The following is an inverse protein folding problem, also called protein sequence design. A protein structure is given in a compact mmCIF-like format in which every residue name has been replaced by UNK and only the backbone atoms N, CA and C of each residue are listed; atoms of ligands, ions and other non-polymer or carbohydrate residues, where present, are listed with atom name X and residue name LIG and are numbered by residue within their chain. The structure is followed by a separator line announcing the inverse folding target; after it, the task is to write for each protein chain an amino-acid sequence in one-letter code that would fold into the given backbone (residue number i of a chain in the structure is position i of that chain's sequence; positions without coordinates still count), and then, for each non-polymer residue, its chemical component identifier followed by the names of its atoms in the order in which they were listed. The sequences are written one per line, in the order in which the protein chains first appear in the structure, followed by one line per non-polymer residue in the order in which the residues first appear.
data_IF_253398885330
#
_entry.id   IF_253398885330
#
_cell.length_a   1.000
_cell.length_b   1.000
_cell.length_c   1.000
_cell.angle_alpha   90.00
_cell.angle_beta   90.00
_cell.angle_gamma   90.00
#
_symmetry.space_group_name_H-M   'P 1'
#
loop_
_entity.id
_entity.type
_entity.pdbx_description
1 polymer ?
#
# COMPACT_ATOMS: atom_id res chain seq x y z
N UNK A 1 -23.96 -18.36 -6.75
CA UNK A 1 -24.28 -17.26 -6.87
C UNK A 1 -22.96 -16.23 -6.34
N UNK A 2 -22.60 -15.46 -7.17
CA UNK A 2 -21.58 -14.92 -6.56
C UNK A 2 -22.25 -13.94 -5.56
N UNK A 3 -21.29 -13.48 -3.76
CA UNK A 3 -22.04 -13.14 -2.75
C UNK A 3 -21.98 -11.20 -3.14
N UNK A 4 -22.11 -10.76 -4.54
CA UNK A 4 -22.44 -9.68 -4.93
C UNK A 4 -23.59 -9.18 -5.57
N UNK A 5 -24.00 -10.27 -6.02
CA UNK A 5 -25.29 -10.03 -6.84
C UNK A 5 -26.51 -9.71 -5.93
N UNK A 6 -26.32 -9.52 -4.44
CA UNK A 6 -26.68 -9.03 -3.19
C UNK A 6 -26.31 -7.56 -3.25
N UNK A 7 -25.07 -6.84 -3.52
CA UNK A 7 -25.06 -5.41 -3.59
C UNK A 7 -25.90 -4.41 -4.89
N UNK A 8 -26.52 -3.59 -4.44
CA UNK A 8 -26.97 -2.58 -5.28
C UNK A 8 -26.46 -1.93 -5.91
N UNK A 9 -26.06 -2.14 -7.57
CA UNK A 9 -25.59 -1.15 -8.00
C UNK A 9 -24.08 -2.39 -8.68
N UNK A 10 -23.99 -3.54 -8.19
CA UNK A 10 -22.81 -4.05 -8.41
C UNK A 10 -22.93 -5.17 -9.43
N UNK A 11 -22.74 -5.24 -10.75
CA UNK A 11 -22.93 -6.10 -11.41
C UNK A 11 -21.72 -7.45 -11.37
N UNK A 12 -20.69 -7.13 -10.61
CA UNK A 12 -19.85 -7.96 -10.58
C UNK A 12 -18.96 -8.74 -11.28
N UNK A 13 -19.07 -7.79 -12.57
CA UNK A 13 -17.93 -8.89 -13.84
C UNK A 13 -17.46 -7.73 -14.24
N UNK A 14 -17.71 -6.47 -14.66
CA UNK A 14 -16.68 -5.68 -15.59
C UNK A 14 -17.01 -4.18 -14.68
N UNK A 15 -16.69 -3.47 -14.03
CA UNK A 15 -16.63 -2.24 -13.08
C UNK A 15 -16.97 -1.44 -14.17
N UNK A 16 -16.37 -1.41 -15.50
CA UNK A 16 -16.39 -0.28 -16.58
C UNK A 16 -17.77 -0.40 -17.39
N UNK A 17 -18.56 -1.69 -16.69
CA UNK A 17 -19.86 -1.53 -17.14
C UNK A 17 -20.69 -1.86 -16.11
N UNK A 18 -20.49 -1.88 -15.01
CA UNK A 18 -21.20 -1.87 -13.80
C UNK A 18 -21.20 -1.04 -12.78
N UNK A 19 -20.17 -0.92 -11.68
CA UNK A 19 -19.89 -0.43 -10.69
C UNK A 19 -18.65 0.40 -10.65
N UNK A 20 -18.40 1.43 -10.40
CA UNK A 20 -16.68 1.92 -10.37
C UNK A 20 -17.04 1.76 -8.24
N UNK A 21 -15.61 2.19 -7.49
CA UNK A 21 -15.80 2.32 -6.45
C UNK A 21 -16.31 3.53 -5.76
N UNK A 22 -16.72 4.41 -6.54
CA UNK A 22 -17.62 5.53 -5.89
C UNK A 22 -19.18 5.20 -5.60
N UNK A 23 -19.34 4.59 -7.08
CA UNK A 23 -20.95 3.88 -7.22
C UNK A 23 -21.79 2.79 -6.24
N UNK A 24 -20.41 2.07 -5.80
CA UNK A 24 -20.41 1.03 -5.02
C UNK A 24 -20.77 1.90 -3.38
N UNK A 25 -20.47 2.70 -3.11
CA UNK A 25 -20.43 3.24 -1.93
C UNK A 25 -21.43 3.93 -1.46
N UNK A 26 -21.57 4.77 -2.94
CA UNK A 26 -23.12 5.80 -3.11
C UNK A 26 -24.40 4.68 -2.65
N UNK A 27 -24.13 3.56 -3.33
CA UNK A 27 -25.31 2.50 -3.72
C UNK A 27 -25.62 1.80 -2.34
N UNK A 28 -24.78 1.31 -1.57
CA UNK A 28 -24.08 0.68 -0.32
C UNK A 28 -24.44 1.17 0.80
N UNK A 29 -23.35 2.12 0.80
CA UNK A 29 -23.15 2.72 1.90
C UNK A 29 -24.37 3.11 3.03
N UNK A 30 -24.61 2.82 4.24
CA UNK A 30 -25.38 3.50 4.79
C UNK A 30 -25.02 4.44 6.09
N UNK A 31 -25.57 5.45 6.63
CA UNK A 31 -24.64 6.84 7.45
C UNK A 31 -24.88 5.86 8.60
N UNK A 32 -24.01 6.22 9.84
CA UNK A 32 -24.40 5.81 10.79
C UNK A 32 -24.50 7.17 11.74
N UNK A 33 -25.77 6.47 12.11
CA UNK A 33 -27.20 7.69 12.85
C UNK A 33 -26.66 7.00 14.65
N UNK A 34 -26.35 6.37 15.01
CA UNK A 34 -25.55 6.01 16.40
C UNK A 34 -24.91 7.05 16.77
N UNK A 35 -24.41 6.73 18.29
CA UNK A 35 -23.68 7.30 19.27
C UNK A 35 -22.14 6.51 19.50
N UNK A 36 -21.23 6.94 20.14
CA UNK A 36 -20.08 6.15 20.21
C UNK A 36 -20.22 5.15 21.41
N UNK A 37 -21.37 4.86 21.88
CA UNK A 37 -21.69 3.92 23.13
C UNK A 37 -20.75 2.32 22.97
N UNK A 38 -21.09 1.95 21.38
CA UNK A 38 -20.50 0.59 20.95
C UNK A 38 -19.02 0.82 21.09
N UNK A 39 -17.76 1.97 21.14
CA UNK A 39 -16.73 1.62 21.38
C UNK A 39 -15.92 1.11 22.26
N UNK A 40 -16.02 -0.24 22.48
CA UNK A 40 -15.42 -0.74 23.72
C UNK A 40 -13.71 -0.78 23.75
N UNK A 41 -13.50 -0.29 22.74
CA UNK A 41 -11.98 -0.04 22.84
C UNK A 41 -10.68 -1.66 22.21
N UNK A 42 -9.71 -1.58 22.07
CA UNK A 42 -9.07 -2.77 21.26
C UNK A 42 -9.25 -4.07 22.43
N UNK A 43 -9.00 -5.21 21.55
CA UNK A 43 -9.26 -6.71 21.85
C UNK A 43 -7.71 -7.16 22.60
N UNK A 44 -7.86 -8.23 23.26
CA UNK A 44 -7.23 -8.84 23.84
C UNK A 44 -5.56 -8.99 23.15
N UNK A 45 -6.10 -9.18 21.72
CA UNK A 45 -5.36 -9.62 20.92
C UNK A 45 -4.58 -8.56 20.43
N UNK A 46 -5.21 -7.48 19.83
CA UNK A 46 -4.70 -6.14 19.44
C UNK A 46 -3.90 -5.64 20.35
N UNK A 47 -4.02 -5.56 21.63
CA UNK A 47 -3.09 -5.45 23.31
C UNK A 47 -1.93 -6.04 23.10
N UNK A 48 -2.02 -7.35 23.12
CA UNK A 48 -0.72 -7.91 22.98
C UNK A 48 0.08 -7.82 21.81
N UNK A 49 -0.33 -7.68 20.89
CA UNK A 49 0.13 -7.29 19.84
C UNK A 49 1.08 -5.83 19.73
N UNK A 50 0.29 -5.19 20.11
CA UNK A 50 0.32 -3.51 20.28
C UNK A 50 1.87 -3.67 21.17
N UNK A 51 1.72 -4.27 22.69
CA UNK A 51 2.95 -4.61 23.33
C UNK A 51 3.98 -4.55 22.61
N UNK A 52 4.25 -5.79 22.22
CA UNK A 52 4.98 -6.31 21.50
C UNK A 52 5.71 -5.12 20.67
N UNK A 53 5.11 -4.63 19.66
CA UNK A 53 5.77 -3.55 19.23
C UNK A 53 6.17 -2.18 19.75
N UNK A 54 5.00 -1.92 20.57
CA UNK A 54 5.98 -0.91 21.93
C UNK A 54 7.54 -1.22 22.07
N UNK A 55 7.91 -2.67 22.43
CA UNK A 55 8.98 -3.09 22.82
C UNK A 55 9.81 -2.94 21.98
N UNK A 56 9.36 -3.11 20.67
CA UNK A 56 10.67 -2.52 19.63
C UNK A 56 11.11 -1.41 19.16
N UNK A 57 9.85 -0.87 19.59
CA UNK A 57 9.89 1.16 19.15
C UNK A 57 10.99 1.26 20.44
N UNK A 58 10.79 0.82 21.53
CA UNK A 58 11.63 1.39 22.51
C UNK A 58 12.88 0.71 22.36
N UNK A 59 13.58 0.07 21.91
CA UNK A 59 14.91 -0.78 21.17
C UNK A 59 15.39 0.51 20.46
N UNK A 60 14.40 0.08 18.84
CA UNK A 60 14.46 1.16 17.77
C UNK A 60 15.31 2.93 18.35
N UNK A 61 14.12 3.30 19.04
CA UNK A 61 14.53 4.87 20.10
C UNK A 61 16.24 4.58 20.80
N UNK A 62 16.17 3.36 21.71
CA UNK A 62 17.47 3.47 22.45
C UNK A 62 19.12 3.23 21.13
N UNK A 63 18.24 2.45 20.12
CA UNK A 63 19.72 2.80 18.90
C UNK A 63 19.53 4.14 18.59
N UNK A 64 18.66 4.56 18.44
CA UNK A 64 19.11 6.31 17.90
C UNK A 64 18.20 6.39 16.39
N UNK A 65 17.43 5.58 16.85
CA UNK A 65 16.70 5.57 15.05
C UNK A 65 16.27 4.33 14.56
N UNK A 66 16.27 3.66 13.17
CA UNK A 66 16.16 2.60 12.65
C UNK A 66 16.97 1.42 13.27
N UNK A 67 15.99 0.22 13.99
CA UNK A 67 16.03 -0.76 14.00
C UNK A 67 17.30 -1.89 13.41
N UNK A 68 16.51 -1.88 12.02
CA UNK A 68 17.68 -2.60 11.01
C UNK A 68 17.13 -2.34 9.57
N UNK A 69 17.89 -2.67 8.49
CA UNK A 69 17.67 -2.06 7.70
C UNK A 69 18.39 -2.92 6.88
N UNK A 70 17.62 -3.11 5.54
CA UNK A 70 18.26 -4.19 4.46
C UNK A 70 18.85 -3.62 3.21
N UNK A 71 19.64 -3.29 2.83
CA UNK A 71 20.47 -3.03 1.58
C UNK A 71 20.82 -4.18 0.67
N UNK A 72 20.74 -5.19 0.85
CA UNK A 72 21.14 -6.06 0.26
C UNK A 72 20.00 -6.71 -1.19
N UNK A 73 18.88 -6.83 -0.35
CA UNK A 73 17.69 -7.10 -1.12
C UNK A 73 17.10 -6.10 -1.57
N UNK A 74 16.59 -5.88 -3.08
CA UNK A 74 15.93 -4.52 -3.77
C UNK A 74 14.46 -4.88 -3.64
N UNK A 75 14.11 -4.05 -3.46
CA UNK A 75 12.84 -3.69 -2.70
C UNK A 75 11.64 -4.08 -3.76
N UNK A 76 11.35 -5.24 -3.50
CA UNK A 76 9.70 -5.37 -4.95
C UNK A 76 9.00 -5.84 -3.77
N UNK A 77 7.70 -6.07 -4.34
CA UNK A 77 6.75 -6.33 -3.56
C UNK A 77 7.01 -7.91 -3.74
N UNK A 78 7.84 -9.08 -3.83
CA UNK A 78 7.91 -10.61 -3.94
C UNK A 78 9.22 -10.52 -3.35
N UNK A 79 10.07 -9.11 -2.63
CA UNK A 79 11.35 -9.11 -2.13
C UNK A 79 11.95 -9.82 -0.73
N UNK A 80 10.49 -9.96 -0.09
CA UNK A 80 10.89 -10.72 1.12
C UNK A 80 9.96 -12.01 1.08
N UNK A 81 9.88 -13.11 1.65
CA UNK A 81 9.24 -13.56 2.60
C UNK A 81 8.10 -13.41 3.18
N UNK A 82 7.13 -14.17 3.66
CA UNK A 82 5.93 -14.10 4.34
C UNK A 82 6.60 -13.66 5.88
N UNK A 83 6.54 -12.72 6.99
CA UNK A 83 6.49 -12.06 7.69
C UNK A 83 5.31 -11.24 8.96
N UNK A 84 5.80 -11.96 10.14
CA UNK A 84 4.61 -11.52 11.32
C UNK A 84 5.58 -10.73 12.48
N UNK A 85 4.92 -9.55 13.16
CA UNK A 85 5.30 -8.97 13.92
C UNK A 85 6.24 -9.66 15.40
N UNK A 86 5.25 -11.37 15.15
CA UNK A 86 6.02 -11.97 16.10
C UNK A 86 5.26 -13.46 16.08
N UNK A 87 6.31 -14.39 15.32
CA UNK A 87 6.02 -16.02 14.60
C UNK A 87 5.62 -16.79 15.98
N UNK A 88 5.63 -16.20 17.19
CA UNK A 88 5.05 -16.56 18.37
C UNK A 88 3.59 -16.94 18.36
N UNK A 89 2.98 -15.44 17.64
CA UNK A 89 2.18 -14.66 17.93
C UNK A 89 1.06 -14.37 16.87
N UNK A 90 1.59 -15.05 15.43
CA UNK A 90 1.15 -15.38 14.22
C UNK A 90 -0.50 -15.20 13.91
N UNK A 91 -0.87 -16.28 15.08
CA UNK A 91 -1.98 -16.25 15.15
C UNK A 91 -2.98 -15.59 15.07
N UNK A 92 -3.03 -14.57 16.48
CA UNK A 92 -3.39 -13.04 16.69
C UNK A 92 -3.17 -12.33 15.64
N UNK A 93 -2.57 -12.23 14.57
CA UNK A 93 -2.66 -11.43 13.50
C UNK A 93 -3.77 -11.67 12.34
N UNK A 94 -5.09 -11.24 12.44
CA UNK A 94 -5.86 -11.46 11.34
C UNK A 94 -5.97 -10.39 10.14
N UNK A 95 -5.11 -9.33 10.21
CA UNK A 95 -4.41 -8.85 9.38
C UNK A 95 -3.15 -8.52 8.78
N UNK A 96 -2.63 -9.76 7.95
CA UNK A 96 -0.54 -9.88 7.98
C UNK A 96 -0.33 -9.45 6.96
N UNK A 97 1.00 -8.79 6.76
CA UNK A 97 2.06 -8.51 6.04
C UNK A 97 2.90 -7.77 6.58
N UNK A 98 4.01 -8.02 6.33
CA UNK A 98 5.30 -6.76 6.54
C UNK A 98 5.75 -6.28 5.87
N UNK A 99 6.29 -4.47 5.38
CA UNK A 99 7.45 -4.65 4.36
C UNK A 99 8.90 -4.95 3.82
N UNK A 100 9.18 -5.78 5.00
CA UNK A 100 10.22 -6.97 5.12
C UNK A 100 10.19 -8.05 6.06
N UNK A 101 11.35 -8.84 5.70
CA UNK A 101 10.92 -9.84 6.68
C UNK A 101 10.78 -9.95 8.41
N UNK A 102 10.87 -8.63 8.95
CA UNK A 102 10.91 -8.51 10.37
C UNK A 102 10.19 -6.99 10.76
N UNK A 103 9.55 -7.15 11.60
CA UNK A 103 8.74 -6.16 12.00
C UNK A 103 9.84 -4.69 12.29
N UNK A 104 10.08 -3.45 11.98
CA UNK A 104 11.00 -1.96 12.13
C UNK A 104 11.95 -2.12 11.37
N UNK A 105 12.21 -3.47 10.49
CA UNK A 105 13.32 -3.46 9.35
C UNK A 105 12.66 -2.54 8.33
N UNK A 106 13.71 -2.22 7.94
CA UNK A 106 13.56 -1.40 6.76
C UNK A 106 14.48 -1.52 5.68
N UNK A 107 13.47 -1.53 4.57
CA UNK A 107 14.41 -1.81 3.33
C UNK A 107 15.32 -0.70 2.84
N UNK A 108 14.72 0.19 2.82
CA UNK A 108 15.99 1.85 3.03
C UNK A 108 15.13 2.75 3.40
N UNK A 109 15.85 4.07 3.92
CA UNK A 109 15.36 5.13 4.33
C UNK A 109 14.07 5.92 3.68
N UNK A 110 13.03 5.69 4.22
CA UNK A 110 11.84 6.37 4.07
C UNK A 110 12.09 7.94 3.47
N UNK A 111 12.84 8.69 4.01
CA UNK A 111 12.95 10.18 3.54
C UNK A 111 13.76 11.08 3.09
N UNK A 112 14.60 10.16 2.61
CA UNK A 112 15.27 10.60 1.40
C UNK A 112 15.62 10.09 0.48
N UNK A 113 16.35 10.45 -0.16
CA UNK A 113 17.69 9.73 -1.60
C UNK A 113 18.45 8.74 -1.03
N UNK A 114 19.44 8.26 -1.93
CA UNK A 114 20.55 7.22 -1.74
C UNK A 114 21.30 8.00 -0.80
N UNK A 115 21.52 9.25 -0.44
CA UNK A 115 22.53 9.58 0.30
C UNK A 115 22.36 9.58 1.98
N UNK A 116 20.68 9.66 2.25
CA UNK A 116 20.34 9.26 3.58
C UNK A 116 20.41 8.03 3.38
N UNK A 117 19.94 6.98 2.73
CA UNK A 117 20.63 5.40 3.09
C UNK A 117 22.32 4.94 3.35
N UNK A 118 22.92 5.74 2.69
CA UNK A 118 24.15 5.16 2.73
C UNK A 118 24.70 6.07 4.10
N UNK A 119 24.09 7.05 4.45
CA UNK A 119 24.77 7.92 5.86
C UNK A 119 24.22 6.75 7.23
N UNK A 120 22.98 6.28 6.69
CA UNK A 120 22.56 5.89 7.85
C UNK A 120 23.38 3.88 7.59
N UNK A 121 23.06 3.52 6.61
CA UNK A 121 24.19 2.29 6.56
C UNK A 121 25.03 2.66 7.34
N UNK A 122 25.95 3.41 7.08
CA UNK A 122 27.44 3.65 7.68
C UNK A 122 27.19 3.84 9.03
N UNK A 123 25.93 4.75 9.64
CA UNK A 123 25.50 4.78 11.10
C UNK A 123 25.73 3.35 11.62
N UNK A 124 24.75 2.01 11.12
CA UNK A 124 24.96 1.24 11.79
C UNK A 124 26.33 -0.01 10.98
N UNK A 125 26.91 0.68 10.60
CA UNK A 125 27.84 -0.36 9.83
C UNK A 125 27.95 -1.22 8.74
N UNK A 126 26.76 -0.72 7.95
CA UNK A 126 26.20 -1.57 6.86
C UNK A 126 26.88 -0.54 5.34
N UNK A 127 26.86 -1.86 4.51
CA UNK A 127 27.57 -0.80 3.14
C UNK A 127 26.34 -1.14 2.11
N UNK A 128 25.36 -0.05 1.68
CA UNK A 128 24.67 -0.27 0.93
C UNK A 128 25.54 -1.04 -0.33
N UNK A 129 24.47 -1.72 -1.21
CA UNK A 129 24.76 -2.79 -1.94
C UNK A 129 24.67 -1.83 -3.56
N UNK A 130 25.93 -1.51 -4.40
CA UNK A 130 26.01 -1.20 -5.49
C UNK A 130 24.32 -1.11 -6.45
N UNK A 131 23.46 -2.33 -6.27
CA UNK A 131 22.37 -2.36 -7.01
C UNK A 131 21.23 -1.39 -6.34
N UNK A 132 21.00 -1.16 -5.11
CA UNK A 132 20.54 0.05 -4.45
C UNK A 132 21.12 1.21 -4.99
N UNK A 133 22.58 1.59 -4.97
CA UNK A 133 22.55 2.78 -5.77
C UNK A 133 22.03 3.34 -7.59
N UNK A 134 21.83 1.92 -7.83
CA UNK A 134 22.02 2.13 -9.63
C UNK A 134 19.96 2.16 -9.20
N UNK A 135 19.20 1.52 -8.56
CA UNK A 135 18.07 1.99 -8.33
C UNK A 135 17.70 3.67 -8.13
N UNK A 136 18.52 3.89 -7.08
CA UNK A 136 18.28 5.25 -6.95
C UNK A 136 18.27 6.56 -8.22
N UNK A 137 19.59 5.51 -8.36
CA UNK A 137 19.77 6.69 -9.64
C UNK A 137 18.87 6.73 -10.83
N UNK A 138 18.73 5.35 -10.89
CA UNK A 138 18.18 5.06 -12.81
C UNK A 138 16.50 5.43 -12.42
N UNK A 139 15.94 4.74 -11.54
CA UNK A 139 14.72 4.50 -11.48
C UNK A 139 13.88 4.96 -10.27
N UNK A 140 14.89 4.79 -9.38
CA UNK A 140 13.89 6.14 -8.04
C UNK A 140 14.70 6.90 -7.82
N UNK A 141 14.33 8.29 -8.66
CA UNK A 141 14.86 9.78 -8.36
C UNK A 141 14.38 9.87 -6.63
N UNK A 142 15.36 11.53 -6.23
CA UNK A 142 14.96 11.94 -4.88
C UNK A 142 13.91 12.91 -5.71
N UNK A 143 13.39 13.31 -5.03
CA UNK A 143 12.22 14.28 -5.10
C UNK A 143 12.81 15.35 -5.38
N UNK A 144 14.00 15.93 -5.26
CA UNK A 144 14.84 17.12 -5.65
C UNK A 144 15.03 17.21 -6.77
N UNK A 145 15.97 16.07 -7.07
CA UNK A 145 16.41 15.22 -8.50
C UNK A 145 14.83 15.05 -9.58
N UNK A 146 14.20 15.05 -9.43
CA UNK A 146 12.84 14.92 -10.02
C UNK A 146 12.44 16.65 -10.48
N UNK A 147 12.12 16.82 -9.51
CA UNK A 147 11.41 18.18 -9.87
C UNK A 147 12.94 19.18 -10.35
N UNK A 148 14.04 19.74 -9.76
CA UNK A 148 15.25 20.02 -10.68
C UNK A 148 15.15 19.61 -11.87
N UNK A 149 15.19 18.36 -12.41
CA UNK A 149 15.36 17.97 -13.40
C UNK A 149 14.40 18.49 -14.85
N UNK A 150 13.10 19.05 -14.30
CA UNK A 150 12.65 19.42 -15.01
C UNK A 150 12.30 20.78 -15.08
N UNK A 151 13.09 22.05 -14.17
CA UNK A 151 13.36 23.11 -14.37
C UNK A 151 14.26 23.15 -15.23
N UNK A 152 13.84 24.58 -16.21
CA UNK A 152 14.63 25.13 -17.44
C UNK A 152 15.53 25.59 -16.70
N UNK A 153 16.56 26.53 -17.53
CA UNK A 153 17.53 27.02 -16.78
C UNK A 153 16.93 28.80 -16.34
N UNK A 154 15.92 29.13 -16.59
CA UNK A 154 15.24 30.00 -16.92
C UNK A 154 14.09 30.31 -15.48
N UNK A 155 13.57 28.87 -15.40
CA UNK A 155 12.93 28.87 -14.07
C UNK A 155 13.73 28.64 -13.25
N UNK A 156 15.27 28.06 -12.98
CA UNK A 156 16.37 27.87 -12.02
C UNK A 156 16.46 29.51 -11.74
N UNK A 157 16.60 30.17 -12.67
CA UNK A 157 17.31 31.92 -12.46
C UNK A 157 16.37 32.73 -11.81
N UNK A 158 15.14 32.53 -12.23
CA UNK A 158 13.68 32.64 -11.04
C UNK A 158 13.70 32.43 -9.87
N UNK A 159 14.02 31.53 -9.69
CA UNK A 159 14.22 30.64 -8.09
C UNK A 159 15.51 31.23 -7.40
N UNK A 160 16.29 31.18 -7.98
CA UNK A 160 17.30 31.68 -7.22
C UNK A 160 17.31 33.17 -6.95
N UNK A 161 16.77 33.80 -7.73
CA UNK A 161 16.15 35.28 -7.69
C UNK A 161 14.93 35.85 -6.50
N UNK A 162 14.42 34.30 -6.43
CA UNK A 162 13.25 34.39 -5.28
C UNK A 162 12.13 35.23 -6.33
N UNK A 163 11.87 35.39 -6.97
CA UNK A 163 10.74 35.85 -8.16
C UNK A 163 9.86 34.34 -8.18
N UNK A 164 10.13 32.88 -8.64
CA UNK A 164 9.32 31.93 -7.89
C UNK A 164 9.75 31.61 -6.20
N UNK A 165 9.31 31.69 -5.99
CA UNK A 165 8.77 31.19 -4.19
C UNK A 165 8.15 30.07 -4.39
N UNK A 166 8.26 28.94 -3.18
CA UNK A 166 7.60 27.44 -3.55
C UNK A 166 8.99 26.55 -3.48
N UNK A 167 9.61 25.53 -2.53
CA UNK A 167 10.42 24.86 -2.63
C UNK A 167 9.34 23.69 -3.20
N UNK A 168 9.96 23.11 -4.25
CA UNK A 168 9.35 21.53 -4.44
C UNK A 168 9.22 21.12 -2.99
N UNK A 169 7.89 20.71 -2.65
CA UNK A 169 7.97 20.36 -1.21
C UNK A 169 8.51 19.00 -1.14
N UNK A 170 10.16 19.17 -0.07
CA UNK A 170 10.39 18.50 0.52
C UNK A 170 10.02 17.46 0.46
N UNK A 171 8.91 17.23 1.09
CA UNK A 171 7.66 15.82 1.74
C UNK A 171 6.85 16.19 0.56
N UNK A 172 6.44 16.72 -0.12
CA UNK A 172 5.86 16.25 -1.39
C UNK A 172 6.04 15.65 -2.33
N UNK A 173 7.02 14.24 -2.14
CA UNK A 173 7.25 13.16 -3.01
C UNK A 173 5.75 12.97 -3.43
N UNK A 174 5.61 13.17 -4.69
CA UNK A 174 4.13 12.87 -5.48
C UNK A 174 3.66 11.59 -5.39
N UNK A 175 3.23 11.30 -3.82
CA UNK A 175 2.99 10.12 -3.76
C UNK A 175 1.16 9.82 -4.10
N UNK A 176 1.31 9.42 -4.91
CA UNK A 176 -0.33 8.78 -5.40
C UNK A 176 -0.77 8.18 -4.28
N UNK A 177 -2.00 8.59 -3.83
CA UNK A 177 -2.72 7.76 -2.59
C UNK A 177 -3.22 6.87 -4.18
N UNK A 178 -2.92 5.30 -3.68
CA UNK A 178 -3.68 4.30 -4.91
C UNK A 178 -4.92 4.21 -4.28
N UNK A 179 -5.65 3.89 -5.14
CA UNK A 179 -7.29 3.40 -4.50
C UNK A 179 -7.33 1.90 -4.30
N UNK A 180 -6.75 1.40 -3.48
CA UNK A 180 -6.44 0.30 -2.57
C UNK A 180 -7.82 -0.58 -2.40
N UNK A 181 -8.67 -0.07 -2.25
CA UNK A 181 -10.08 -0.62 -2.60
C UNK A 181 -10.93 -1.10 -3.76
N UNK A 182 -9.86 -0.81 -5.27
CA UNK A 182 -10.23 -1.91 -5.89
C UNK A 182 -9.89 -3.43 -6.11
N UNK A 183 -8.65 -3.39 -5.50
CA UNK A 183 -8.11 -4.89 -4.86
C UNK A 183 -9.62 -6.07 -4.51
N UNK A 184 -10.01 -5.28 -2.95
CA UNK A 184 -11.18 -5.79 -2.64
C UNK A 184 -12.66 -6.04 -3.40
N UNK A 185 -12.32 -4.65 -4.55
CA UNK A 185 -13.84 -5.11 -5.19
C UNK A 185 -14.17 -5.93 -6.57
N UNK A 186 -12.44 -5.70 -6.86
CA UNK A 186 -12.54 -6.64 -8.39
C UNK A 186 -11.63 -7.73 -8.10
N UNK A 187 -11.14 -8.22 -7.12
CA UNK A 187 -9.68 -8.98 -7.44
C UNK A 187 -8.94 -8.53 -8.71
N UNK A 188 -7.53 -9.36 -8.14
CA UNK A 188 -6.39 -8.80 -9.16
C UNK A 188 -6.20 -9.41 -10.65
N UNK A 189 -7.12 -10.32 -10.96
CA UNK A 189 -7.31 -10.98 -11.82
C UNK A 189 -7.92 -10.27 -12.96
N UNK A 190 -8.94 -9.36 -12.57
CA UNK A 190 -9.49 -8.18 -13.26
C UNK A 190 -9.01 -7.26 -13.71
N UNK A 191 -8.01 -6.73 -12.52
CA UNK A 191 -7.08 -5.34 -12.65
C UNK A 191 -5.89 -5.91 -14.05
N UNK A 192 -5.67 -7.23 -13.83
CA UNK A 192 -4.66 -7.48 -14.99
C UNK A 192 -5.38 -7.52 -16.19
N UNK A 193 -6.64 -8.12 -16.05
CA UNK A 193 -7.48 -8.23 -17.99
C UNK A 193 -7.64 -6.27 -17.97
N UNK A 194 -8.15 -5.65 -17.44
CA UNK A 194 -7.84 -4.23 -17.17
C UNK A 194 -6.73 -4.00 -18.23
N UNK A 195 -5.80 -3.96 -17.56
CA UNK A 195 -4.44 -3.59 -18.11
C UNK A 195 -4.10 -4.47 -18.85
N UNK A 196 -4.12 -5.36 -19.60
CA UNK A 196 -3.73 -5.71 -20.71
C UNK A 196 -5.13 -5.39 -22.18
N UNK A 197 -5.88 -4.76 -21.63
CA UNK A 197 -6.93 -3.79 -22.72
C UNK A 197 -6.12 -2.79 -22.37
N UNK A 198 -5.82 -2.04 -21.54
CA UNK A 198 -5.34 -0.67 -21.82
C UNK A 198 -4.02 -0.80 -22.84
N UNK A 199 -2.83 -1.98 -22.73
CA UNK A 199 -1.91 -2.13 -22.99
C UNK A 199 -2.43 -2.12 -24.76
N UNK A 200 -2.97 -3.08 -25.03
CA UNK A 200 -4.15 -3.16 -26.40
C UNK A 200 -4.10 -2.02 -27.49
N UNK A 201 -4.61 -1.29 -26.52
CA UNK A 201 -5.38 0.02 -27.17
C UNK A 201 -4.28 1.17 -27.41
N UNK A 202 -3.02 1.31 -26.42
CA UNK A 202 -2.11 1.89 -26.73
C UNK A 202 -1.44 1.81 -28.25
N UNK A 203 -1.98 0.55 -29.23
CA UNK A 203 -1.35 0.38 -30.48
C UNK A 203 -2.31 0.90 -31.37
N UNK A 204 -3.36 1.94 -31.18
CA UNK A 204 -3.77 2.00 -32.27
C UNK A 204 -3.51 3.20 -33.10
N UNK A 205 -2.48 4.32 -32.64
CA UNK A 205 -2.33 5.45 -32.67
C UNK A 205 -0.76 5.45 -33.60
N UNK A 206 -0.14 4.96 -33.76
CA UNK A 206 1.17 4.93 -34.00
C UNK A 206 2.61 5.13 -32.84
N UNK A 207 3.25 4.78 -33.16
CA UNK A 207 4.09 4.77 -32.42
C UNK A 207 4.86 6.02 -31.92
N UNK A 208 4.20 6.30 -30.99
CA UNK A 208 5.30 8.03 -30.38
C UNK A 208 6.43 7.57 -29.50
N UNK A 209 7.00 8.49 -28.71
CA UNK A 209 8.03 8.15 -27.66
C UNK A 209 7.31 7.96 -26.65
N UNK A 210 6.41 8.98 -26.48
CA UNK A 210 6.03 8.90 -24.96
C UNK A 210 4.44 7.16 -25.44
N UNK A 211 4.62 6.69 -26.24
CA UNK A 211 3.75 5.66 -26.37
C UNK A 211 4.12 4.67 -26.01
N UNK A 212 5.74 4.31 -26.21
CA UNK A 212 6.26 3.44 -25.76
C UNK A 212 6.85 3.61 -24.07
N UNK A 213 6.62 4.73 -23.56
CA UNK A 213 6.92 5.07 -22.41
C UNK A 213 5.78 4.85 -21.39
N UNK A 214 4.45 4.74 -21.78
CA UNK A 214 3.26 4.43 -21.08
C UNK A 214 3.03 2.98 -21.54
N UNK A 215 3.39 2.05 -22.84
CA UNK A 215 3.62 0.88 -22.70
C UNK A 215 4.11 0.00 -21.43
N UNK A 216 5.36 0.63 -21.54
CA UNK A 216 6.40 0.19 -20.37
C UNK A 216 5.88 -0.11 -19.48
N UNK A 217 4.92 1.38 -18.58
CA UNK A 217 4.76 1.54 -17.62
C UNK A 217 3.10 0.59 -17.46
N UNK A 218 2.47 0.38 -18.19
CA UNK A 218 1.93 -0.42 -18.12
C UNK A 218 1.63 -2.19 -17.91
N UNK A 219 3.08 -2.30 -18.55
CA UNK A 219 3.48 -3.72 -18.67
C UNK A 219 4.28 -3.62 -17.01
N UNK A 220 4.59 -2.72 -16.71
CA UNK A 220 4.96 -2.76 -15.21
C UNK A 220 4.08 -2.72 -14.34
N UNK A 221 2.83 -2.18 -14.51
CA UNK A 221 1.78 -2.32 -13.61
C UNK A 221 1.15 -3.87 -13.67
N UNK A 222 1.21 -4.46 -14.66
CA UNK A 222 0.78 -5.79 -15.10
C UNK A 222 1.89 -7.14 -14.14
N UNK A 223 2.97 -6.58 -14.47
CA UNK A 223 4.09 -7.35 -13.54
C UNK A 223 3.99 -7.08 -11.95
N UNK A 224 3.58 -5.92 -11.79
CA UNK A 224 3.26 -5.33 -10.28
C UNK A 224 1.97 -6.20 -9.64
N UNK A 225 0.94 -6.43 -10.26
CA UNK A 225 -0.09 -7.15 -10.01
C UNK A 225 0.04 -8.42 -10.15
N UNK A 226 0.73 -9.13 -10.95
CA UNK A 226 1.35 -10.41 -11.04
C UNK A 226 2.13 -10.94 -9.74
N UNK A 227 3.09 -9.74 -9.66
CA UNK A 227 3.50 -10.28 -7.98
C UNK A 227 2.91 -9.79 -6.60
N UNK A 228 2.16 -9.17 -6.59
CA UNK A 228 0.91 -9.04 -5.82
C UNK A 228 0.66 -10.26 -5.32
N UNK A 229 0.04 -11.29 -6.54
CA UNK A 229 -0.78 -12.62 -6.28
C UNK A 229 0.05 -13.30 -5.60
N UNK A 230 1.45 -13.49 -6.08
CA UNK A 230 2.70 -14.36 -5.61
C UNK A 230 2.82 -13.77 -3.69
N UNK A 231 2.76 -12.59 -3.40
CA UNK A 231 2.65 -11.96 -2.43
C UNK A 231 1.79 -12.70 -1.40
N UNK A 232 0.76 -12.61 -1.64
CA UNK A 232 -1.03 -13.06 -1.27
C UNK A 232 -0.51 -14.38 -1.07
N UNK A 233 -0.37 -15.34 -2.16
CA UNK A 233 -0.25 -16.30 -1.87
C UNK A 233 0.73 -17.19 -0.93
N UNK A 234 1.77 -16.25 -0.62
CA UNK A 234 2.83 -16.73 0.30
C UNK A 234 2.11 -16.63 1.79
N UNK A 235 1.05 -15.77 1.55
CA UNK A 235 0.46 -15.76 3.36
C UNK A 235 -0.80 -16.21 3.43
N UNK A 236 -0.89 -17.12 2.50
CA UNK A 236 -1.85 -18.50 2.22
C UNK A 236 -3.04 -17.82 1.77
N UNK A 237 -3.11 -16.39 0.97
CA UNK A 237 -4.27 -15.77 0.58
C UNK A 237 -4.49 -15.33 -1.20
N UNK A 238 -6.02 -16.63 -1.94
CA UNK A 238 -5.99 -16.03 -2.79
C UNK A 238 -7.27 -14.64 -3.61
N UNK A 239 -5.76 -13.80 -3.47
CA UNK A 239 -6.47 -12.40 -3.98
C UNK A 239 -7.03 -12.31 -5.91
N UNK A 240 -6.86 -13.29 -6.28
CA UNK A 240 -7.54 -13.20 -7.96
C UNK A 240 -9.58 -13.10 -7.96
N UNK A 241 -9.87 -13.52 -6.97
CA UNK A 241 -10.84 -12.53 -7.09
C UNK A 241 -11.31 -11.86 -5.69
N UNK A 242 -12.47 -10.73 -6.34
CA UNK A 242 -13.13 -10.14 -5.16
C UNK A 242 -13.27 -10.41 -4.26
N UNK A 243 -13.25 -9.73 -2.84
CA UNK A 243 -13.23 -10.36 -1.33
C UNK A 243 -15.29 -10.60 -1.06
N UNK A 244 -14.89 -11.49 -0.10
CA UNK A 244 -16.31 -12.62 -0.10
C UNK A 244 -16.71 -11.89 1.35
N UNK A 245 -16.16 -11.61 2.38
CA UNK A 245 -16.18 -10.55 3.73
C UNK A 245 -15.47 -9.82 4.38
N UNK A 246 -15.83 -9.25 5.44
CA UNK A 246 -14.88 -8.06 5.96
C UNK A 246 -13.68 -8.51 5.88
N UNK A 247 -13.65 -9.95 6.31
CA UNK A 247 -11.92 -9.88 6.54
C UNK A 247 -11.10 -9.58 5.27
N UNK A 248 -11.61 -10.89 4.28
CA UNK A 248 -10.81 -10.83 2.89
C UNK A 248 -11.01 -8.87 2.62
N UNK A 249 -12.04 -8.30 2.52
CA UNK A 249 -11.95 -7.13 1.82
C UNK A 249 -10.56 -6.33 2.85
N UNK A 250 -10.76 -6.28 4.01
CA UNK A 250 -9.67 -6.14 4.83
C UNK A 250 -7.96 -6.44 4.09
N UNK A 251 -7.77 -7.47 4.32
CA UNK A 251 -6.62 -8.03 3.66
C UNK A 251 -6.57 -7.76 2.45
N UNK A 252 -7.82 -7.86 1.31
CA UNK A 252 -6.97 -7.74 0.02
C UNK A 252 -6.77 -5.86 -0.19
N UNK A 253 -7.38 -5.01 0.61
CA UNK A 253 -6.88 -3.53 0.69
C UNK A 253 -5.62 -3.79 1.17
N UNK A 254 -5.66 -3.79 1.80
CA UNK A 254 -4.22 -4.26 3.10
C UNK A 254 -3.03 -4.73 2.24
N UNK A 255 -3.10 -5.43 1.48
CA UNK A 255 -2.53 -6.29 0.44
C UNK A 255 -1.89 -5.17 -0.79
N UNK A 256 -2.84 -4.40 -1.35
CA UNK A 256 -2.81 -3.22 -1.97
C UNK A 256 -1.56 -2.89 -1.85
N UNK A 257 -1.83 -1.73 -0.52
CA UNK A 257 -1.41 -0.77 0.45
C UNK A 257 0.23 -1.32 0.97
N UNK A 258 -0.03 -2.53 1.22
CA UNK A 258 1.51 -3.12 1.21
C UNK A 258 2.74 -3.40 0.06
N UNK A 259 1.94 -3.67 -1.29
CA UNK A 259 2.56 -3.51 -2.29
C UNK A 259 2.96 -2.32 -2.78
N UNK A 260 2.33 -1.33 -2.46
CA UNK A 260 2.71 0.15 -2.94
C UNK A 260 3.64 0.57 -1.89
N UNK A 261 3.92 -0.15 -0.31
CA UNK A 261 4.89 0.67 0.47
C UNK A 261 6.04 0.25 0.03
N UNK A 262 6.03 -1.57 -0.57
CA UNK A 262 7.40 -2.20 -0.74
C UNK A 262 8.02 -1.61 -2.22
N UNK A 263 7.42 -0.92 -3.07
CA UNK A 263 7.74 -0.34 -4.25
C UNK A 263 8.38 0.98 -3.82
N UNK A 264 7.36 1.43 -3.10
CA UNK A 264 7.34 3.65 -3.09
C UNK A 264 9.01 3.80 -2.18
N UNK A 265 9.12 2.97 -1.20
CA UNK A 265 10.07 3.11 -0.11
C UNK A 265 9.71 3.92 1.05
N UNK A 266 8.37 4.50 1.12
CA UNK A 266 8.17 5.55 1.73
C UNK A 266 7.59 6.19 2.86
N UNK A 267 7.96 6.76 3.97
CA UNK A 267 7.36 7.79 4.75
C UNK A 267 6.10 7.85 3.99
N UNK A 268 4.84 8.21 5.09
CA UNK A 268 3.83 9.34 4.82
C UNK A 268 2.94 8.53 3.33
N UNK A 269 2.56 7.04 3.43
CA UNK A 269 1.89 7.08 2.42
C UNK A 269 0.47 7.21 3.25
N UNK A 270 -0.66 7.14 3.00
CA UNK A 270 -2.19 7.09 3.47
C UNK A 270 -2.34 5.99 2.37
N UNK A 271 -3.73 5.35 3.44
CA UNK A 271 -4.28 4.63 2.72
C UNK A 271 -6.28 4.84 2.20
N UNK A 272 -6.37 6.29 2.74
CA UNK A 272 -7.28 6.82 1.98
C UNK A 272 -8.31 6.49 2.64
N UNK A 273 -9.34 7.27 2.27
CA UNK A 273 -10.49 6.96 2.57
C UNK A 273 -11.46 5.98 2.91
N UNK A 274 -10.99 4.72 3.85
CA UNK A 274 -11.27 3.05 3.92
C UNK A 274 -12.53 2.89 4.81
N UNK A 275 -13.02 3.75 5.70
CA UNK A 275 -13.96 3.26 6.52
C UNK A 275 -15.47 2.88 5.57
N UNK A 276 -15.81 4.16 5.18
CA UNK A 276 -16.94 3.47 4.50
C UNK A 276 -17.27 2.60 2.97
N UNK A 277 -16.08 2.47 2.91
CA UNK A 277 -16.03 1.15 2.14
C UNK A 277 -15.93 0.15 2.47
N UNK A 278 -14.96 -0.09 3.77
CA UNK A 278 -15.42 -1.50 4.34
C UNK A 278 -16.30 -1.09 5.58
N UNK A 279 -17.23 -0.84 6.01
CA UNK A 279 -18.27 -0.65 6.49
C UNK A 279 -19.27 -1.24 5.46
N UNK A 280 -19.38 -0.84 4.16
CA UNK A 280 -19.96 -2.23 3.63
C UNK A 280 -19.93 -3.77 3.82
N UNK A 281 -18.96 -3.81 4.11
CA UNK A 281 -18.77 -5.46 3.98
C UNK A 281 -18.93 -5.60 5.32
N UNK A 282 -18.21 -5.08 6.56
CA UNK A 282 -18.77 -5.42 7.81
C UNK A 282 -20.51 -5.51 8.55
N UNK A 283 -21.07 -4.00 7.69
CA UNK A 283 -22.38 -3.88 8.44
C UNK A 283 -23.20 -5.41 7.55
N UNK A 284 -22.78 -5.71 6.57
CA UNK A 284 -23.40 -6.97 5.58
C UNK A 284 -23.06 -8.09 6.50
N UNK A 285 -21.96 -8.40 7.36
CA UNK A 285 -21.59 -9.48 7.77
C UNK A 285 -21.90 -9.67 9.10
N UNK A 286 -22.22 -8.19 9.87
CA UNK A 286 -22.91 -8.19 11.18
C UNK A 286 -23.93 -8.62 10.64
N UNK A 287 -25.05 -8.14 10.44
CA UNK A 287 -26.38 -8.47 9.82
C UNK A 287 -26.61 -9.82 9.45
N UNK A 288 -25.58 -10.77 9.25
CA UNK A 288 -25.95 -12.08 8.39
C UNK A 288 -25.48 -13.19 9.58
N UNK A 289 -24.63 -12.34 10.96
CA UNK A 289 -24.16 -13.21 11.81
C UNK A 289 -22.93 -13.71 11.52
N UNK A 290 -22.39 -13.44 10.50
CA UNK A 290 -20.82 -13.97 10.24
C UNK A 290 -20.09 -13.29 10.86
N UNK A 291 -19.85 -12.16 11.22
CA UNK A 291 -18.81 -11.42 12.20
C UNK A 291 -19.66 -10.91 13.47
N UNK A 292 -18.86 -10.71 14.54
CA UNK A 292 -19.17 -10.13 15.76
C UNK A 292 -18.70 -8.76 15.49
N UNK A 293 -18.80 -7.85 16.41
CA UNK A 293 -18.81 -6.02 16.92
C UNK A 293 -17.19 -6.76 17.43
N UNK A 294 -16.93 -7.24 17.82
CA UNK A 294 -15.64 -7.59 18.58
C UNK A 294 -14.84 -7.77 17.29
N UNK A 295 -15.07 -8.57 16.66
CA UNK A 295 -14.17 -9.13 15.40
C UNK A 295 -13.77 -8.22 14.64
N UNK A 296 -14.71 -7.21 14.35
CA UNK A 296 -14.82 -6.44 13.14
C UNK A 296 -13.76 -5.29 14.11
N UNK A 297 -14.09 -4.42 15.11
CA UNK A 297 -12.79 -3.62 15.76
C UNK A 297 -11.91 -4.52 15.62
N UNK A 298 -11.18 -5.67 16.22
CA UNK A 298 -9.99 -6.36 15.94
C UNK A 298 -9.27 -5.89 14.37
N UNK A 299 -10.57 -6.02 13.14
CA UNK A 299 -10.05 -6.02 12.14
C UNK A 299 -9.51 -4.63 11.77
N UNK A 300 -10.19 -3.55 12.26
CA UNK A 300 -9.52 -2.50 12.26
C UNK A 300 -8.94 -1.80 13.13
N UNK A 301 -8.51 -2.28 14.02
CA UNK A 301 -7.75 -1.86 14.84
C UNK A 301 -5.97 -2.59 14.43
N UNK A 302 -6.26 -3.77 13.31
CA UNK A 302 -5.12 -4.26 12.85
C UNK A 302 -4.42 -3.78 11.65
N UNK A 303 -5.95 -3.01 11.12
CA UNK A 303 -5.33 -2.24 10.27
C UNK A 303 -4.14 -0.74 10.78
N UNK A 304 -4.86 -0.44 11.73
CA UNK A 304 -3.83 0.79 12.24
C UNK A 304 -2.60 0.74 12.41
N UNK A 305 -2.30 -0.55 13.42
CA UNK A 305 -1.12 -1.23 13.36
C UNK A 305 -0.20 -1.39 12.63
N UNK A 306 -0.75 -1.39 11.30
CA UNK A 306 0.14 -1.86 10.08
C UNK A 306 0.83 -0.63 9.93
N UNK A 307 0.66 0.42 10.16
CA UNK A 307 1.30 1.48 9.78
C UNK A 307 2.86 1.78 11.15
N UNK A 308 2.59 1.01 11.90
CA UNK A 308 4.09 1.61 12.94
C UNK A 308 5.23 0.88 12.19
#
# INVERSE_FOLDING_TARGET
MTNFEQWSGFSGRLWKEGVNVRDFIQNNYTPYDGDESFLEGPTDATNRLWGKLQELQKEERAKGGVLDMETEVVSGITAYGPAYIDESMKDLEQVVGLQTDKPLKRAFMPYGGIKMAEKSCEMYGYKPSPKLHEIFTKYHKTHNQAVFDIYTPEMMKARHNKILTGLPDTYGRGRIVGDYRRVALYGIDYLIESKQKDFHDTNRQGMRRGDFQLREEIAEQIRALKAMKEMAAAYGFDISKPAKNAKEAVQWLYFGYLAAIKTQNGAAMSVGRISTFLDIYISRDLANGTLTEKEAQELVDQIGRAHV
#
